data_IF_110830194929
#
_entry.id   IF_110830194929
#
_cell.length_a   1.000
_cell.length_b   1.000
_cell.length_c   1.000
_cell.angle_alpha   90.00
_cell.angle_beta   90.00
_cell.angle_gamma   90.00
#
_symmetry.space_group_name_H-M   'P 1'
#
loop_
_entity.id
_entity.type
_entity.pdbx_description
1 polymer ?
#
# COMPACT_ATOMS: atom_id res chain seq x y z
N UNK A 1 22.67 -3.68 0.60
CA UNK A 1 21.54 -4.89 0.67
C UNK A 1 20.15 -3.95 0.29
N UNK A 2 19.62 -4.51 -0.65
CA UNK A 2 18.42 -3.68 -1.54
C UNK A 2 16.53 -4.56 -0.20
N UNK A 3 16.34 -3.28 -0.25
CA UNK A 3 14.35 -3.92 0.31
C UNK A 3 14.01 -3.90 -0.35
N UNK A 4 12.88 -5.20 -1.11
CA UNK A 4 11.71 -5.40 -1.62
C UNK A 4 10.80 -5.11 -1.34
N UNK A 5 10.08 -4.29 -2.49
CA UNK A 5 8.73 -3.94 -1.90
C UNK A 5 7.76 -4.57 -3.07
N UNK A 6 6.12 -4.45 -2.54
CA UNK A 6 4.93 -5.08 -3.51
C UNK A 6 3.77 -4.39 -3.11
N UNK A 7 3.15 -3.47 -3.79
CA UNK A 7 1.59 -3.22 -4.07
C UNK A 7 1.32 -4.58 -4.73
N UNK A 8 -0.28 -4.92 -4.10
CA UNK A 8 -1.36 -5.93 -4.94
C UNK A 8 -2.32 -5.54 -4.15
N UNK A 9 -3.25 -5.72 -4.79
CA UNK A 9 -5.28 -5.97 -4.54
C UNK A 9 -5.70 -6.88 -4.50
N UNK A 10 -6.54 -7.13 -3.65
CA UNK A 10 -7.19 -8.46 -3.53
C UNK A 10 -8.91 -7.76 -3.57
N UNK A 11 -9.55 -8.42 -4.80
CA UNK A 11 -10.25 -7.57 -5.48
C UNK A 11 -11.62 -8.64 -4.62
N UNK A 12 -12.98 -7.91 -4.57
CA UNK A 12 -14.28 -8.40 -3.91
C UNK A 12 -14.60 -10.14 -4.72
N UNK A 13 -14.56 -11.18 -3.90
CA UNK A 13 -14.57 -12.32 -4.66
C UNK A 13 -13.35 -12.94 -4.90
N UNK A 14 -12.68 -12.50 -4.96
CA UNK A 14 -11.33 -13.10 -5.57
C UNK A 14 -10.20 -13.74 -4.01
N UNK A 15 -9.80 -15.01 -4.52
CA UNK A 15 -9.12 -15.42 -3.31
C UNK A 15 -7.39 -15.00 -3.51
N UNK A 16 -7.22 -14.37 -4.13
CA UNK A 16 -5.62 -14.25 -4.90
C UNK A 16 -5.69 -12.62 -4.92
N UNK A 17 -4.15 -12.18 -4.83
CA UNK A 17 -3.98 -10.86 -4.55
C UNK A 17 -3.06 -10.71 -6.51
N UNK A 18 -3.58 -10.17 -6.68
CA UNK A 18 -2.99 -9.02 -7.83
C UNK A 18 -1.85 -8.25 -7.77
N UNK A 19 -0.57 -8.44 -7.53
CA UNK A 19 0.41 -7.42 -7.80
C UNK A 19 0.51 -6.59 -9.04
N UNK A 20 0.21 -5.54 -8.29
CA UNK A 20 -0.08 -3.84 -9.21
C UNK A 20 1.29 -3.38 -9.24
N UNK A 21 2.21 -3.16 -8.76
CA UNK A 21 3.45 -2.95 -8.43
C UNK A 21 4.28 -3.15 -7.49
N UNK A 22 5.91 -2.95 -7.86
CA UNK A 22 6.74 -3.72 -6.81
C UNK A 22 8.22 -3.09 -7.59
N UNK A 23 9.12 -3.54 -6.52
CA UNK A 23 10.53 -3.13 -6.86
C UNK A 23 11.69 -3.47 -5.96
N UNK A 24 13.07 -2.94 -5.64
CA UNK A 24 14.33 -2.91 -4.59
C UNK A 24 14.43 -1.41 -4.93
N UNK A 25 14.71 -0.83 -3.40
CA UNK A 25 15.47 0.37 -3.66
C UNK A 25 16.36 -0.30 -2.06
N UNK A 26 17.84 0.64 -2.30
CA UNK A 26 18.91 0.70 -1.39
C UNK A 26 18.25 0.77 -0.01
N UNK A 27 17.10 1.19 0.64
CA UNK A 27 16.98 1.72 1.65
C UNK A 27 15.86 1.17 2.25
N UNK A 28 15.46 0.75 3.54
CA UNK A 28 14.21 0.02 3.73
C UNK A 28 13.18 1.68 3.69
N UNK A 29 13.29 2.91 3.62
CA UNK A 29 12.71 4.33 3.52
C UNK A 29 12.56 4.57 2.68
N UNK A 30 12.95 4.05 1.55
CA UNK A 30 12.92 4.36 0.08
C UNK A 30 11.65 3.51 -0.40
N UNK A 31 11.70 1.92 0.38
CA UNK A 31 11.01 0.71 -0.61
C UNK A 31 9.99 1.11 0.39
N UNK A 32 9.44 1.81 1.86
CA UNK A 32 8.06 2.63 2.02
C UNK A 32 7.88 3.68 1.10
N UNK A 33 8.22 4.61 1.05
CA UNK A 33 8.11 5.66 0.16
C UNK A 33 7.28 5.14 -1.11
N UNK A 34 8.07 4.05 -1.89
CA UNK A 34 7.62 4.14 -3.47
C UNK A 34 6.33 2.82 -3.07
N UNK A 35 6.63 2.26 -2.10
CA UNK A 35 5.03 1.65 -1.93
C UNK A 35 3.58 2.87 -1.58
N UNK A 36 3.98 3.59 -0.61
CA UNK A 36 3.33 4.32 -0.73
C UNK A 36 2.44 5.03 -2.11
N UNK A 37 3.70 5.36 -2.89
CA UNK A 37 3.31 6.23 -3.88
C UNK A 37 2.34 5.14 -4.61
N UNK A 38 3.05 4.29 -4.97
CA UNK A 38 2.14 2.94 -5.66
C UNK A 38 0.96 2.64 -5.11
N UNK A 39 0.66 2.50 -3.85
CA UNK A 39 -0.76 2.31 -3.35
C UNK A 39 -1.66 3.50 -3.57
N UNK A 40 -1.29 4.70 -3.63
CA UNK A 40 -2.45 6.11 -3.96
C UNK A 40 -2.85 5.78 -4.96
N UNK A 41 -1.47 5.47 -6.33
CA UNK A 41 -1.76 5.59 -7.08
C UNK A 41 -2.78 4.12 -7.64
N UNK A 42 -2.78 3.26 -7.25
CA UNK A 42 -3.44 1.98 -7.26
C UNK A 42 -5.23 2.50 -6.61
N UNK A 43 -5.23 3.09 -5.55
CA UNK A 43 -6.54 3.40 -4.90
C UNK A 43 -7.19 4.70 -5.96
N UNK A 44 -6.28 5.48 -6.53
CA UNK A 44 -6.97 6.19 -7.65
C UNK A 44 -7.43 5.34 -8.47
N UNK A 45 -7.27 4.69 -9.04
CA UNK A 45 -6.97 3.44 -10.94
C UNK A 45 -8.55 2.60 -9.89
N UNK A 46 -8.38 1.93 -8.96
CA UNK A 46 -9.37 1.28 -8.73
C UNK A 46 -10.53 1.32 -7.33
N UNK A 47 -10.46 2.19 -7.14
CA UNK A 47 -11.48 2.63 -5.88
C UNK A 47 -10.86 2.00 -4.54
N UNK A 48 -11.92 1.80 -3.90
CA UNK A 48 -12.06 1.05 -2.92
C UNK A 48 -11.72 -0.64 -3.02
N UNK A 49 -10.81 -0.94 -2.27
CA UNK A 49 -10.58 -2.19 -2.29
C UNK A 49 -9.62 -2.34 -1.16
N UNK A 50 -9.33 -3.53 -0.81
CA UNK A 50 -8.49 -4.35 0.12
C UNK A 50 -6.85 -4.63 -0.75
N UNK A 51 -6.14 -3.66 0.16
CA UNK A 51 -4.63 -3.81 -0.81
C UNK A 51 -3.77 -4.24 0.05
N UNK A 52 -2.51 -5.21 -0.43
CA UNK A 52 -1.76 -5.86 0.47
C UNK A 52 -0.40 -5.46 0.44
N UNK A 53 0.26 -4.39 1.21
CA UNK A 53 1.35 -3.77 0.80
C UNK A 53 2.78 -4.74 1.48
N UNK A 54 3.91 -4.70 0.78
CA UNK A 54 4.54 -5.64 1.45
C UNK A 54 6.17 -4.93 1.44
N UNK A 55 6.39 -4.50 2.44
CA UNK A 55 8.22 -4.03 2.27
C UNK A 55 9.07 -4.75 3.04
N UNK A 56 10.24 -5.47 2.54
CA UNK A 56 10.73 -6.92 3.03
C UNK A 56 10.04 -7.84 3.81
N UNK A 57 10.02 -8.16 4.71
CA UNK A 57 9.03 -9.14 5.53
C UNK A 57 8.15 -8.66 5.97
N UNK A 58 7.82 -7.76 6.30
CA UNK A 58 6.71 -6.40 6.76
C UNK A 58 5.26 -6.69 5.60
N UNK A 59 4.42 -7.61 6.09
CA UNK A 59 2.66 -7.49 5.52
C UNK A 59 2.20 -6.29 5.91
N UNK A 60 1.56 -5.56 5.30
CA UNK A 60 0.54 -4.53 6.42
C UNK A 60 -0.88 -4.76 4.96
N UNK A 61 -1.94 -4.85 5.19
CA UNK A 61 -2.93 -4.62 5.08
C UNK A 61 -3.95 -3.95 5.26
N UNK A 62 -4.58 -2.80 3.79
CA UNK A 62 -4.92 -1.37 4.13
C UNK A 62 -6.53 -1.21 3.37
N UNK A 63 -7.68 -1.23 3.99
CA UNK A 63 -8.49 -0.70 3.04
C UNK A 63 -8.57 0.94 2.84
N UNK A 64 -8.93 1.54 2.09
CA UNK A 64 -8.92 3.06 1.68
C UNK A 64 -10.34 3.24 2.90
N UNK A 65 -10.28 4.22 3.93
CA UNK A 65 -11.66 5.05 4.33
C UNK A 65 -12.28 5.55 2.61
N UNK A 66 -13.42 6.34 3.10
CA UNK A 66 -14.50 7.03 1.77
C UNK A 66 -14.11 8.17 2.55
N UNK A 67 -14.10 9.44 1.70
CA UNK A 67 -14.58 10.74 2.24
C UNK A 67 -16.35 10.95 2.90
N UNK A 68 -16.67 12.27 2.72
CA UNK A 68 -18.33 12.25 3.41
C UNK A 68 -18.99 12.00 1.72
N UNK A 69 -18.48 12.77 0.88
CA UNK A 69 -18.75 12.89 -0.85
C UNK A 69 -18.91 11.49 -0.85
N UNK A 70 -18.41 10.43 -0.58
CA UNK A 70 -18.22 9.12 -0.52
C UNK A 70 -16.91 8.34 -1.68
N UNK A 71 -16.17 9.48 -2.18
CA UNK A 71 -15.14 9.20 -2.90
C UNK A 71 -13.97 8.23 -1.87
N UNK A 72 -12.54 7.70 -2.27
CA UNK A 72 -11.75 7.09 -1.69
C UNK A 72 -11.18 8.24 -0.97
N UNK A 73 -10.93 8.22 0.24
CA UNK A 73 -9.31 9.06 0.97
C UNK A 73 -8.34 8.64 1.31
N UNK A 74 -7.47 9.11 0.27
CA UNK A 74 -6.18 9.35 -0.18
C UNK A 74 -5.47 10.00 0.31
N UNK A 75 -6.07 11.00 1.54
CA UNK A 75 -5.45 11.91 1.94
C UNK A 75 -4.78 10.62 3.40
N UNK A 76 -5.74 9.95 4.13
CA UNK A 76 -5.51 9.38 5.43
C UNK A 76 -4.82 8.32 4.88
N UNK A 77 -4.85 7.52 3.40
CA UNK A 77 -4.03 6.67 3.28
C UNK A 77 -2.66 7.05 2.80
N UNK A 78 -2.31 8.18 2.10
CA UNK A 78 -0.78 8.54 2.34
C UNK A 78 -0.34 8.96 3.74
N UNK A 79 -1.08 8.74 5.24
CA UNK A 79 -0.68 9.03 6.10
C UNK A 79 -0.98 7.85 7.15
N UNK A 80 -1.56 7.24 6.30
CA UNK A 80 -1.03 5.74 7.00
C UNK A 80 -0.12 4.63 6.83
N UNK A 81 0.88 5.41 5.56
CA UNK A 81 1.85 4.67 5.36
C UNK A 81 3.38 4.97 6.37
N UNK A 82 3.49 6.46 6.45
CA UNK A 82 4.59 5.79 7.74
C UNK A 82 4.49 5.58 8.93
N UNK A 83 3.81 4.75 9.01
CA UNK A 83 3.97 3.93 10.46
C UNK A 83 4.43 2.94 9.96
N UNK A 84 4.68 2.31 8.88
CA UNK A 84 5.35 1.33 8.48
C UNK A 84 6.92 1.82 9.38
N UNK A 85 7.04 2.49 9.57
CA UNK A 85 8.26 3.01 10.45
C UNK A 85 8.16 2.88 12.09
N UNK A 86 6.89 2.71 12.60
CA UNK A 86 6.67 2.70 14.29
C UNK A 86 6.58 1.20 14.72
N UNK A 87 6.10 0.29 13.38
CA UNK A 87 5.44 -1.01 13.76
C UNK A 87 6.51 -2.30 14.35
N UNK A 88 7.59 -1.48 14.21
CA UNK A 88 8.58 -2.14 14.82
C UNK A 88 10.21 -1.69 15.82
N UNK A 89 9.40 -0.54 16.47
CA UNK A 89 10.01 -0.27 17.83
C UNK A 89 10.00 -1.25 18.95
#
# INVERSE_FOLDING_TARGET
>A
MYTIWTVGVLSAGAENVQTLAGGATPTRAGAVEAASDALVVAAMDRGRQEYRIRVADTLIVVIPGVTEQGDVDLFDLAATVPRFERARR
#
